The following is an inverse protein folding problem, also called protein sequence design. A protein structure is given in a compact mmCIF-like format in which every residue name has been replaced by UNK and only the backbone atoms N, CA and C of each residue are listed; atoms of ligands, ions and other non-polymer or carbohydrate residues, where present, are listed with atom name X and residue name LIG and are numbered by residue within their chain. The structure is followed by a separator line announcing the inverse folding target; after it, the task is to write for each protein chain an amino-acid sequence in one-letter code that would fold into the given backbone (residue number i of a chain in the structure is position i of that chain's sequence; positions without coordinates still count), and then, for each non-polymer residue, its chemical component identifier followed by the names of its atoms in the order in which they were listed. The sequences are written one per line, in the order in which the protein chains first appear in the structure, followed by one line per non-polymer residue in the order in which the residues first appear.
data_IF_969576616396
#
_entry.id   IF_969576616396
#
_cell.length_a   1.000
_cell.length_b   1.000
_cell.length_c   1.000
_cell.angle_alpha   90.00
_cell.angle_beta   90.00
_cell.angle_gamma   90.00
#
_symmetry.space_group_name_H-M   'P 1'
#
loop_
_entity.id
_entity.type
_entity.pdbx_description
1 polymer ?
#
# COMPACT_ATOMS: atom_id res chain seq x y z
N UNK A 1 27.71 51.60 -16.60
CA UNK A 1 27.01 50.67 -17.90
C UNK A 1 27.30 49.19 -17.05
N UNK A 2 26.50 49.10 -15.97
CA UNK A 2 26.54 47.26 -14.81
C UNK A 2 25.63 46.70 -15.55
N UNK A 3 25.70 45.89 -16.45
CA UNK A 3 24.38 44.67 -17.09
C UNK A 3 24.33 43.98 -15.40
N UNK A 4 23.13 43.45 -14.82
CA UNK A 4 22.56 42.52 -14.11
C UNK A 4 22.49 41.28 -14.92
N UNK A 5 23.91 40.22 -14.30
CA UNK A 5 23.18 38.70 -14.90
C UNK A 5 22.19 38.50 -13.59
N UNK A 6 20.77 37.72 -13.60
CA UNK A 6 19.69 37.81 -13.14
C UNK A 6 19.80 35.69 -12.50
N UNK A 7 20.41 35.63 -11.23
CA UNK A 7 20.27 34.07 -10.87
C UNK A 7 18.74 33.83 -10.96
N UNK A 8 18.50 33.25 -11.30
CA UNK A 8 17.48 32.13 -11.67
C UNK A 8 17.77 30.97 -11.20
N UNK A 9 17.40 31.07 -9.36
CA UNK A 9 17.24 30.44 -8.75
C UNK A 9 16.38 29.22 -8.63
N UNK A 10 16.55 27.62 -9.13
CA UNK A 10 15.75 27.17 -9.39
C UNK A 10 15.15 26.28 -8.19
N UNK A 11 14.08 26.72 -7.66
CA UNK A 11 13.18 26.43 -6.46
C UNK A 11 13.34 24.56 -6.41
N UNK A 12 14.08 24.23 -5.76
CA UNK A 12 13.81 22.64 -5.52
C UNK A 12 12.98 22.34 -4.52
N UNK A 13 12.28 21.79 -5.37
CA UNK A 13 10.93 20.86 -4.73
C UNK A 13 11.06 20.31 -3.30
N UNK A 14 10.41 20.82 -2.22
CA UNK A 14 10.70 19.68 -1.04
C UNK A 14 10.21 18.15 -1.09
N UNK A 15 10.67 17.12 -1.69
CA UNK A 15 10.91 16.20 -1.12
C UNK A 15 11.60 15.40 -0.12
N UNK A 16 11.24 14.67 0.71
CA UNK A 16 10.89 13.77 1.72
C UNK A 16 11.44 14.84 3.35
N UNK A 17 12.02 16.09 2.98
CA UNK A 17 11.87 17.05 4.42
C UNK A 17 10.18 17.36 4.93
N UNK A 18 9.46 17.47 4.09
CA UNK A 18 8.04 17.82 4.64
C UNK A 18 7.73 16.73 5.54
N UNK A 19 7.22 15.46 4.57
CA UNK A 19 6.83 14.29 5.43
C UNK A 19 7.43 14.29 6.98
N UNK A 20 9.10 14.38 7.09
CA UNK A 20 10.08 14.56 8.40
C UNK A 20 9.40 15.11 9.56
N UNK A 21 9.14 16.49 8.75
CA UNK A 21 9.06 17.56 9.47
C UNK A 21 7.50 17.55 10.45
N UNK A 22 6.92 17.17 9.22
CA UNK A 22 5.44 17.20 10.16
C UNK A 22 5.31 16.10 11.22
N UNK A 23 6.36 15.40 11.09
CA UNK A 23 6.20 13.70 11.75
C UNK A 23 7.33 14.42 13.06
N UNK A 24 8.06 15.43 12.93
CA UNK A 24 8.93 15.98 14.27
C UNK A 24 8.15 16.90 14.97
N UNK A 25 7.54 18.01 14.82
CA UNK A 25 6.85 19.09 15.43
C UNK A 25 5.53 19.07 15.54
N UNK A 26 4.99 17.91 15.72
CA UNK A 26 3.15 17.54 16.75
C UNK A 26 2.86 16.05 16.61
N UNK A 27 4.02 15.59 16.52
CA UNK A 27 3.59 14.07 16.29
C UNK A 27 4.07 13.29 17.50
N UNK A 28 4.43 12.86 18.35
CA UNK A 28 5.22 12.30 19.70
C UNK A 28 3.76 12.15 20.07
N UNK A 29 3.20 12.82 20.44
CA UNK A 29 1.76 12.34 20.81
C UNK A 29 0.87 11.77 20.60
N UNK A 30 0.48 12.46 19.09
CA UNK A 30 -0.25 11.72 18.05
C UNK A 30 -0.12 10.25 18.07
N UNK A 31 1.10 9.81 17.50
CA UNK A 31 1.29 8.51 17.41
C UNK A 31 1.37 7.22 18.16
N UNK A 32 1.42 7.95 19.59
CA UNK A 32 1.39 6.95 20.47
C UNK A 32 -0.01 6.32 20.35
N UNK A 33 -0.96 6.92 19.75
CA UNK A 33 -2.66 6.60 19.74
C UNK A 33 -3.42 5.45 18.91
N UNK A 34 -2.21 5.28 17.56
CA UNK A 34 -2.74 4.71 16.60
C UNK A 34 -1.77 3.60 15.57
N UNK A 35 -1.26 2.72 16.52
CA UNK A 35 -0.71 1.49 15.74
C UNK A 35 -1.10 0.86 15.53
N UNK A 36 -1.04 0.04 14.13
CA UNK A 36 -1.50 -1.36 13.79
C UNK A 36 -0.13 -2.06 13.52
N UNK A 37 -0.89 -2.76 14.74
CA UNK A 37 0.19 -4.67 14.85
C UNK A 37 0.00 -5.81 14.09
N UNK A 38 0.32 -6.50 14.10
CA UNK A 38 0.67 -7.78 13.91
C UNK A 38 1.48 -8.04 15.04
N UNK A 39 0.60 -9.37 15.85
CA UNK A 39 1.99 -10.41 16.64
C UNK A 39 1.07 -11.96 16.10
N UNK A 40 2.46 -12.19 16.40
CA UNK A 40 2.11 -14.37 16.06
C UNK A 40 1.10 -14.85 17.08
N UNK A 41 0.12 -15.37 16.76
CA UNK A 41 -0.71 -16.24 17.15
C UNK A 41 -2.18 -16.67 17.25
N UNK A 42 -3.12 -17.12 18.17
CA UNK A 42 -4.18 -17.67 17.68
C UNK A 42 -4.97 -16.49 18.94
N UNK A 43 -5.66 -15.59 18.21
CA UNK A 43 -6.41 -14.75 19.09
C UNK A 43 -7.75 -14.91 18.92
N UNK A 44 -8.54 -14.59 19.91
CA UNK A 44 -9.81 -14.84 20.19
C UNK A 44 -10.97 -13.88 21.26
N UNK A 45 -11.80 -14.01 21.03
CA UNK A 45 -12.35 -12.62 22.09
C UNK A 45 -12.04 -11.58 21.56
N UNK A 46 -12.29 -10.60 22.36
CA UNK A 46 -11.67 -9.23 22.39
C UNK A 46 -10.27 -9.17 21.58
N UNK A 47 -9.52 -10.53 21.67
CA UNK A 47 -8.15 -10.07 21.18
C UNK A 47 -7.86 -10.22 19.94
N UNK A 48 -9.29 -10.38 19.30
CA UNK A 48 -8.99 -10.10 17.71
C UNK A 48 -8.65 -8.92 17.44
N UNK A 49 -9.86 -8.27 17.96
CA UNK A 49 -9.13 -6.47 17.66
C UNK A 49 -8.24 -5.85 17.86
N UNK A 50 -6.97 -6.43 18.76
CA UNK A 50 -5.45 -6.06 19.36
C UNK A 50 -4.56 -6.22 18.12
N UNK A 51 -4.99 -7.36 16.73
CA UNK A 51 -4.01 -7.26 16.20
C UNK A 51 -4.53 -7.40 14.33
N UNK A 52 -3.63 -7.23 13.56
CA UNK A 52 -3.90 -7.43 12.04
C UNK A 52 -4.74 -6.89 11.74
N UNK A 53 -5.34 -7.29 10.67
CA UNK A 53 -6.99 -6.42 10.05
C UNK A 53 -7.84 -5.72 10.90
N UNK A 54 -7.82 -7.19 11.89
CA UNK A 54 -9.46 -6.59 12.93
C UNK A 54 -8.63 -5.58 14.02
N UNK A 55 -7.38 -5.29 14.17
CA UNK A 55 -6.92 -3.92 14.56
C UNK A 55 -7.73 -2.85 14.26
N UNK A 56 -6.85 -2.84 12.72
CA UNK A 56 -6.90 -1.90 11.29
C UNK A 56 -8.97 -1.60 11.92
N UNK A 57 -9.43 -2.04 11.61
CA UNK A 57 -10.99 -2.18 11.31
C UNK A 57 -11.88 -1.32 12.72
N UNK A 58 -11.13 -1.91 14.05
CA UNK A 58 -11.39 -1.22 15.21
C UNK A 58 -10.86 -0.05 14.81
N UNK A 59 -9.66 0.68 14.58
CA UNK A 59 -9.21 1.74 14.67
C UNK A 59 -10.05 2.54 13.84
N UNK A 60 -10.23 2.40 12.62
CA UNK A 60 -11.14 2.78 11.69
C UNK A 60 -12.62 3.10 12.18
N UNK A 61 -13.33 2.10 12.57
CA UNK A 61 -14.42 2.16 13.56
C UNK A 61 -14.44 3.64 14.93
N UNK A 62 -13.19 3.57 15.00
CA UNK A 62 -13.39 4.94 16.12
C UNK A 62 -12.57 5.68 15.49
N UNK A 63 -11.90 6.03 15.00
CA UNK A 63 -11.34 7.46 14.76
C UNK A 63 -11.06 7.37 12.98
N UNK A 64 -12.09 6.57 11.96
CA UNK A 64 -11.78 6.57 10.12
C UNK A 64 -12.87 7.52 9.92
N UNK A 65 -13.00 7.71 8.86
CA UNK A 65 -13.86 9.05 7.96
C UNK A 65 -15.21 8.29 8.44
N UNK A 66 -16.30 9.36 8.14
CA UNK A 66 -17.24 9.02 8.41
C UNK A 66 -18.09 8.83 7.03
N UNK A 67 -19.19 7.92 6.94
CA UNK A 67 -19.60 7.48 6.07
C UNK A 67 -20.41 8.24 4.82
N UNK A 68 -20.66 9.66 5.30
CA UNK A 68 -21.01 10.66 4.51
C UNK A 68 -20.06 11.00 3.49
N UNK A 69 -18.76 11.10 4.62
CA UNK A 69 -17.52 11.48 3.60
C UNK A 69 -17.53 10.74 2.75
N UNK A 70 -16.89 9.13 2.76
CA UNK A 70 -16.33 8.41 2.08
C UNK A 70 -17.77 7.57 1.35
N UNK A 71 -18.22 7.34 0.05
CA UNK A 71 -18.78 7.12 -0.46
C UNK A 71 -18.22 5.39 -0.89
N UNK A 72 -19.36 4.12 -1.06
CA UNK A 72 -18.80 3.50 -1.54
C UNK A 72 -18.09 3.16 -3.21
N UNK A 73 -17.56 4.53 -3.66
CA UNK A 73 -16.58 4.53 -4.87
C UNK A 73 -15.42 5.19 -4.47
N UNK A 74 -15.19 5.22 -3.14
CA UNK A 74 -13.59 5.65 -3.10
C UNK A 74 -13.01 3.97 -2.77
N UNK A 75 -11.73 3.57 -3.86
CA UNK A 75 -11.24 3.05 -3.76
C UNK A 75 -10.34 2.45 -2.47
N UNK A 76 -10.27 1.13 -2.21
CA UNK A 76 -9.18 1.01 -1.15
C UNK A 76 -7.91 1.12 -2.43
N UNK A 77 -6.55 1.28 -1.89
CA UNK A 77 -5.56 1.35 -2.19
C UNK A 77 -4.71 1.21 -1.76
N UNK A 78 -3.95 -0.42 -2.14
CA UNK A 78 -2.89 -1.23 -1.23
C UNK A 78 -1.72 -1.31 -1.64
N UNK A 79 -1.01 -0.47 -1.43
CA UNK A 79 0.90 -0.73 -1.99
C UNK A 79 1.56 -1.63 -1.26
N UNK A 80 2.31 -2.83 -1.88
CA UNK A 80 3.28 -3.61 -1.50
C UNK A 80 4.34 -4.49 -2.34
N UNK A 81 4.97 -4.84 -1.33
CA UNK A 81 6.70 -5.46 -1.75
C UNK A 81 6.82 -6.73 -2.54
N UNK A 82 5.21 -7.35 -1.29
CA UNK A 82 5.21 -8.60 -1.73
C UNK A 82 4.06 -9.72 -1.67
N UNK A 83 3.69 -11.17 -1.68
CA UNK A 83 2.13 -11.28 -1.81
C UNK A 83 2.69 -12.64 -1.47
N UNK A 84 1.53 -12.86 -0.35
CA UNK A 84 1.23 -14.57 -0.52
C UNK A 84 0.13 -15.20 -0.68
N UNK A 85 0.09 -16.50 -0.49
CA UNK A 85 -0.73 -17.30 -0.53
C UNK A 85 -2.06 -16.70 0.01
N UNK A 86 -3.24 -16.22 -0.65
CA UNK A 86 -4.54 -15.45 -0.48
C UNK A 86 -6.07 -16.35 -0.49
N UNK A 87 -6.21 -17.73 -1.35
CA UNK A 87 -7.00 -18.50 -1.39
C UNK A 87 -7.21 -18.74 -2.92
N UNK A 88 -8.50 -19.60 -2.99
CA UNK A 88 -8.53 -20.08 -4.34
C UNK A 88 -9.65 -19.04 -4.60
N UNK A 89 -10.59 -18.04 -4.23
CA UNK A 89 -11.13 -16.90 -4.90
C UNK A 89 -10.38 -15.41 -4.68
N UNK A 90 -11.02 -14.48 -4.84
CA UNK A 90 -10.32 -13.28 -4.30
C UNK A 90 -11.40 -13.07 -3.23
N UNK A 91 -12.83 -13.46 -2.64
CA UNK A 91 -13.76 -13.69 -1.69
C UNK A 91 -13.32 -14.61 -0.91
N UNK A 92 -12.13 -15.73 -1.21
CA UNK A 92 -11.72 -16.08 -0.07
C UNK A 92 -10.99 -15.55 1.25
N UNK A 93 -10.38 -14.45 1.15
CA UNK A 93 -9.60 -13.51 2.30
C UNK A 93 -9.64 -12.34 1.88
N UNK A 94 -9.11 -11.95 0.66
CA UNK A 94 -9.09 -10.58 -0.12
C UNK A 94 -10.22 -9.73 0.03
N UNK A 95 -11.35 -10.03 -0.63
CA UNK A 95 -12.77 -9.14 -0.50
C UNK A 95 -12.79 -9.56 0.70
N UNK A 96 -13.56 -11.19 1.49
CA UNK A 96 -14.11 -11.27 2.22
C UNK A 96 -13.45 -10.98 3.83
N UNK A 97 -12.42 -10.87 4.00
CA UNK A 97 -11.93 -10.40 5.01
C UNK A 97 -11.46 -9.31 4.96
N UNK A 98 -10.53 -8.96 4.21
CA UNK A 98 -9.56 -7.77 4.52
C UNK A 98 -10.02 -6.62 3.41
N UNK A 99 -10.90 -6.65 2.73
CA UNK A 99 -11.29 -5.62 2.17
C UNK A 99 -12.25 -4.81 3.16
N UNK A 100 -13.38 -5.85 3.60
CA UNK A 100 -14.12 -5.76 4.67
C UNK A 100 -13.47 -4.94 5.84
N UNK A 101 -12.94 -5.05 6.01
CA UNK A 101 -11.66 -4.48 7.38
C UNK A 101 -11.43 -3.05 7.03
N UNK A 102 -10.95 -2.91 5.97
CA UNK A 102 -10.06 -1.89 5.81
C UNK A 102 -11.12 -0.90 4.77
N UNK A 103 -12.41 -1.25 4.88
CA UNK A 103 -13.26 -0.47 4.00
C UNK A 103 -13.75 0.15 5.29
N UNK A 104 -13.86 -0.33 6.33
CA UNK A 104 -14.58 0.77 7.83
C UNK A 104 -15.01 1.72 8.00
N UNK A 105 -15.68 2.49 8.16
CA UNK A 105 -16.39 3.87 8.73
C UNK A 105 -16.71 4.26 9.35
N UNK A 106 -16.29 5.22 10.44
CA UNK A 106 -16.37 5.64 11.95
C UNK A 106 -17.89 5.23 12.25
N UNK A 107 -18.06 4.66 12.97
CA UNK A 107 -19.40 4.35 14.30
C UNK A 107 -20.34 3.39 12.94
N UNK A 108 -19.47 2.53 11.92
CA UNK A 108 -20.20 1.63 11.02
C UNK A 108 -20.54 0.32 11.92
N UNK A 109 -21.73 -0.29 12.03
CA UNK A 109 -21.57 -1.60 12.45
C UNK A 109 -21.30 -2.36 11.05
N UNK A 110 -20.75 -3.50 11.15
CA UNK A 110 -20.04 -4.25 9.95
C UNK A 110 -21.16 -4.79 9.09
N UNK A 111 -21.24 -3.88 8.01
CA UNK A 111 -21.85 -4.08 6.87
C UNK A 111 -21.05 -4.06 5.81
N UNK A 112 -21.14 -5.89 4.96
CA UNK A 112 -20.21 -5.73 3.56
C UNK A 112 -20.98 -4.65 2.96
N UNK A 113 -19.57 -3.80 2.46
CA UNK A 113 -19.21 -2.66 1.71
C UNK A 113 -18.56 -3.14 0.47
N UNK A 114 -18.98 -3.23 -0.92
CA UNK A 114 -18.44 -3.36 -1.92
C UNK A 114 -17.95 -2.01 -2.25
N UNK A 115 -16.34 -1.78 -2.15
CA UNK A 115 -15.63 -0.80 -2.57
C UNK A 115 -14.60 -1.34 -3.43
N UNK A 116 -14.29 -0.58 -4.51
CA UNK A 116 -13.26 -1.21 -5.43
C UNK A 116 -11.83 -1.14 -4.45
N UNK A 117 -10.91 -2.24 -5.12
CA UNK A 117 -9.62 -2.42 -4.67
C UNK A 117 -9.14 -2.29 -5.75
N UNK A 118 -8.24 -1.54 -5.45
CA UNK A 118 -6.68 -1.19 -6.41
C UNK A 118 -5.96 -2.00 -5.75
N UNK A 119 -4.39 -2.74 -6.51
CA UNK A 119 -3.52 -2.95 -5.64
C UNK A 119 -2.35 -2.35 -6.60
N UNK A 120 -0.95 -1.64 -6.24
CA UNK A 120 0.16 -1.12 -6.93
C UNK A 120 1.62 -2.10 -6.10
N UNK A 121 1.61 -2.52 -7.48
CA UNK A 121 2.52 -4.06 -7.42
C UNK A 121 3.55 -4.13 -8.53
N UNK A 122 4.69 -4.36 -8.59
CA UNK A 122 5.61 -3.76 -9.70
C UNK A 122 5.64 -5.07 -10.94
N UNK A 123 5.36 -4.66 -12.14
CA UNK A 123 5.58 -5.54 -12.89
C UNK A 123 6.96 -5.71 -13.43
N UNK A 124 7.07 -7.32 -14.49
CA UNK A 124 8.37 -7.50 -14.84
C UNK A 124 8.86 -6.20 -15.47
N UNK A 125 8.34 -5.45 -16.10
CA UNK A 125 8.75 -4.46 -17.08
C UNK A 125 9.32 -2.94 -15.81
N UNK A 126 8.58 -3.17 -15.12
CA UNK A 126 8.79 -2.00 -13.96
C UNK A 126 10.24 -2.70 -13.65
N UNK A 127 10.16 -3.85 -12.94
CA UNK A 127 11.67 -4.02 -12.22
C UNK A 127 12.64 -4.17 -12.98
N UNK A 128 12.37 -4.53 -14.68
CA UNK A 128 13.57 -4.73 -15.56
C UNK A 128 14.12 -3.16 -16.14
N UNK A 129 13.45 -2.10 -15.60
CA UNK A 129 13.80 -0.83 -16.17
C UNK A 129 14.07 -0.32 -14.83
N UNK A 130 14.01 -0.62 -13.31
CA UNK A 130 14.65 -0.18 -12.11
C UNK A 130 16.18 0.55 -11.98
N UNK A 131 16.60 1.04 -11.50
CA UNK A 131 17.65 1.59 -11.23
C UNK A 131 18.63 0.42 -10.82
N UNK A 132 18.03 -0.27 -10.51
CA UNK A 132 19.12 -1.79 -9.90
C UNK A 132 18.56 -3.03 -10.67
N UNK A 133 17.99 -2.88 -12.34
CA UNK A 133 17.81 -3.94 -13.11
C UNK A 133 16.96 -5.22 -12.27
N UNK A 134 17.49 -6.64 -12.59
CA UNK A 134 16.67 -7.11 -12.41
C UNK A 134 16.65 -7.77 -10.98
N UNK A 135 17.94 -7.45 -10.31
CA UNK A 135 18.28 -7.71 -9.05
C UNK A 135 17.54 -6.80 -7.66
N UNK A 136 16.52 -5.59 -8.48
CA UNK A 136 15.76 -5.44 -7.65
C UNK A 136 14.75 -6.34 -7.25
N UNK A 137 14.12 -7.22 -8.01
CA UNK A 137 13.41 -8.04 -8.05
C UNK A 137 13.61 -9.12 -6.82
N UNK A 138 14.84 -9.24 -6.45
CA UNK A 138 15.17 -10.05 -5.54
C UNK A 138 14.65 -9.49 -3.71
N UNK A 139 14.32 -7.95 -3.70
CA UNK A 139 13.62 -7.71 -2.75
C UNK A 139 12.09 -8.04 -3.02
N UNK A 140 11.48 -7.85 -4.04
CA UNK A 140 10.23 -8.19 -4.59
C UNK A 140 9.67 -9.66 -4.13
N UNK A 141 9.41 -10.08 -3.07
CA UNK A 141 9.41 -11.17 -3.16
C UNK A 141 8.03 -12.16 -3.60
N UNK A 142 7.63 -12.73 -4.15
CA UNK A 142 6.66 -13.47 -5.44
C UNK A 142 6.77 -14.49 -5.87
N UNK A 143 6.71 -15.81 -5.30
CA UNK A 143 6.84 -17.35 -5.88
C UNK A 143 5.84 -17.32 -7.15
N UNK A 144 6.14 -17.90 -8.62
CA UNK A 144 5.54 -18.07 -9.48
C UNK A 144 4.47 -19.43 -8.82
N UNK A 145 5.07 -20.38 -7.78
CA UNK A 145 4.07 -21.23 -7.30
C UNK A 145 2.87 -20.69 -6.58
N UNK A 146 3.35 -19.55 -6.03
CA UNK A 146 1.99 -18.39 -5.63
C UNK A 146 1.31 -17.98 -6.17
N UNK A 147 1.37 -17.66 -7.30
CA UNK A 147 1.34 -16.58 -8.29
C UNK A 147 0.08 -17.24 -9.45
N UNK A 148 0.90 -18.95 -9.46
CA UNK A 148 -0.04 -19.62 -10.46
C UNK A 148 -1.15 -20.15 -9.42
N UNK A 149 -1.42 -20.29 -8.58
CA UNK A 149 -2.47 -20.40 -7.32
C UNK A 149 -3.77 -19.36 -7.20
N UNK A 150 -3.46 -18.40 -8.09
CA UNK A 150 -3.99 -16.88 -7.41
C UNK A 150 -4.11 -16.28 -8.51
N UNK A 151 -4.36 -16.14 -10.09
CA UNK A 151 -4.39 -15.30 -11.24
C UNK A 151 -5.52 -14.60 -11.15
N UNK A 152 -5.99 -14.56 -10.94
CA UNK A 152 -7.60 -13.93 -9.93
C UNK A 152 -6.90 -12.80 -10.01
N UNK A 153 -5.66 -12.51 -8.99
CA UNK A 153 -5.27 -11.52 -8.38
C UNK A 153 -5.20 -10.35 -9.40
N UNK A 154 -4.64 -11.01 -10.44
CA UNK A 154 -4.33 -9.97 -11.72
C UNK A 154 -5.10 -8.84 -12.23
N UNK A 155 -6.12 -9.00 -12.08
CA UNK A 155 -7.18 -8.21 -12.16
C UNK A 155 -7.57 -6.54 -11.52
N UNK A 156 -6.43 -6.77 -10.43
CA UNK A 156 -6.36 -5.93 -9.22
C UNK A 156 -5.28 -5.10 -9.35
N UNK A 157 -4.31 -5.87 -10.39
CA UNK A 157 -2.97 -4.87 -10.05
C UNK A 157 -2.85 -3.49 -11.07
N UNK A 158 -2.09 -2.77 -10.88
CA UNK A 158 -1.59 -1.35 -11.34
C UNK A 158 -0.09 -1.27 -10.70
N UNK A 159 0.48 -0.75 -12.00
CA UNK A 159 1.77 -0.35 -12.11
C UNK A 159 2.51 0.20 -10.84
N UNK A 160 4.15 0.26 -10.54
CA UNK A 160 4.66 1.03 -9.64
C UNK A 160 4.95 2.45 -10.85
N UNK A 161 4.40 3.54 -10.56
CA UNK A 161 5.19 4.59 -11.20
C UNK A 161 5.12 6.17 -9.79
N UNK A 162 5.83 7.03 -9.95
CA UNK A 162 6.58 7.92 -8.95
C UNK A 162 6.75 8.62 -9.43
N UNK A 163 6.89 9.34 -10.98
CA UNK A 163 7.46 10.70 -11.75
C UNK A 163 7.63 11.59 -10.77
N UNK A 164 6.03 11.97 -10.05
CA UNK A 164 6.45 13.72 -9.71
C UNK A 164 7.92 13.13 -8.26
N UNK A 165 7.48 12.03 -7.92
CA UNK A 165 8.66 11.99 -6.82
C UNK A 165 9.74 11.27 -7.27
N UNK A 166 10.11 11.38 -8.40
CA UNK A 166 11.65 10.92 -9.40
C UNK A 166 12.07 9.71 -8.36
N UNK A 167 10.71 8.74 -8.73
CA UNK A 167 10.99 7.20 -7.97
C UNK A 167 10.26 6.64 -8.56
N UNK A 168 10.18 6.40 -9.81
CA UNK A 168 9.83 5.55 -10.86
C UNK A 168 10.48 3.96 -10.95
N UNK A 169 11.83 4.50 -11.39
CA UNK A 169 12.91 3.71 -11.50
C UNK A 169 13.32 2.90 -10.20
N UNK A 170 13.01 3.49 -8.98
CA UNK A 170 13.59 3.23 -7.75
C UNK A 170 12.14 2.05 -7.13
N UNK A 171 12.40 0.85 -7.10
CA UNK A 171 11.73 -0.34 -6.72
C UNK A 171 11.19 -0.14 -5.34
N UNK A 172 9.59 0.00 -5.26
CA UNK A 172 9.24 -0.12 -4.25
C UNK A 172 9.33 -1.38 -2.73
N UNK A 173 10.13 -0.90 -1.98
CA UNK A 173 10.32 -1.78 -0.59
C UNK A 173 9.55 -1.15 0.91
N UNK A 174 8.33 -0.10 0.17
CA UNK A 174 7.58 0.64 1.08
C UNK A 174 6.28 -0.19 1.16
N UNK A 175 5.51 -0.52 2.23
CA UNK A 175 3.92 -0.90 2.21
C UNK A 175 3.10 0.49 2.81
N UNK A 176 2.34 0.89 1.71
CA UNK A 176 1.04 1.52 2.26
C UNK A 176 -0.31 0.87 1.68
N UNK A 177 -1.25 1.63 2.53
CA UNK A 177 -2.80 1.18 2.17
C UNK A 177 -3.71 2.45 3.19
N UNK A 178 -4.41 2.55 1.55
CA UNK A 178 -5.05 4.31 2.05
C UNK A 178 -6.19 4.04 1.31
N UNK A 179 -7.43 5.11 1.80
CA UNK A 179 -8.44 4.98 0.91
C UNK A 179 -9.08 6.38 0.00
N UNK A 180 -8.92 6.28 -1.08
CA UNK A 180 -8.56 7.12 -1.89
C UNK A 180 -9.85 7.88 -2.91
N UNK A 181 -9.99 9.17 -2.95
CA UNK A 181 -11.15 9.78 -3.79
C UNK A 181 -11.35 9.28 -5.08
N UNK A 182 -12.69 8.92 -5.59
CA UNK A 182 -13.08 8.80 -6.84
C UNK A 182 -12.17 9.91 -7.40
N UNK A 183 -12.09 10.96 -7.64
CA UNK A 183 -11.10 12.13 -8.04
C UNK A 183 -9.63 12.26 -8.37
N UNK A 184 -9.26 10.82 -6.83
CA UNK A 184 -7.76 10.87 -7.29
C UNK A 184 -7.08 12.10 -6.39
N UNK A 185 -7.69 13.06 -6.48
CA UNK A 185 -6.99 14.27 -5.25
C UNK A 185 -6.62 14.12 -3.98
N UNK A 186 -7.70 13.68 -2.99
CA UNK A 186 -7.35 13.29 -1.29
C UNK A 186 -7.54 12.05 -1.06
N UNK A 187 -7.19 11.63 0.30
CA UNK A 187 -7.40 10.48 1.23
C UNK A 187 -7.70 10.21 1.76
N UNK A 188 -8.21 9.26 2.91
CA UNK A 188 -9.45 9.68 4.32
C UNK A 188 -8.69 9.38 5.22
N UNK A 189 -6.99 8.12 4.93
CA UNK A 189 -6.37 7.88 6.08
C UNK A 189 -5.30 7.34 4.91
N UNK A 190 -4.18 7.07 5.95
CA UNK A 190 -2.85 6.68 5.35
C UNK A 190 -2.17 5.62 6.08
N UNK A 191 -1.98 4.63 6.10
CA UNK A 191 -1.40 3.65 6.53
C UNK A 191 0.45 2.99 5.92
N UNK A 192 1.19 3.37 7.08
CA UNK A 192 2.60 3.15 6.61
C UNK A 192 2.53 1.83 7.22
N UNK A 193 3.65 1.14 6.95
CA UNK A 193 3.42 -0.43 7.47
C UNK A 193 4.58 -1.67 7.29
N UNK A 194 4.95 -2.53 7.75
CA UNK A 194 6.16 -3.46 7.41
C UNK A 194 5.06 -4.64 6.54
N UNK A 195 3.76 -4.63 7.10
CA UNK A 195 2.93 -5.98 6.64
C UNK A 195 2.67 -5.78 5.22
N UNK A 196 3.30 -6.68 4.30
CA UNK A 196 2.86 -7.12 2.93
C UNK A 196 1.77 -7.75 3.00
N UNK A 197 1.08 -7.88 1.69
CA UNK A 197 -0.06 -8.21 1.25
C UNK A 197 -0.42 -9.88 1.65
N UNK A 198 -0.76 -10.14 2.67
CA UNK A 198 -0.65 -11.87 3.03
C UNK A 198 -1.11 -12.25 4.14
N UNK A 199 -1.74 -13.40 4.57
CA UNK A 199 -2.67 -14.13 5.55
C UNK A 199 -1.42 -13.73 6.94
N UNK A 200 -0.56 -13.92 6.72
CA UNK A 200 0.56 -14.39 7.52
C UNK A 200 1.05 -12.62 8.59
N UNK A 201 1.07 -11.65 7.86
CA UNK A 201 1.10 -10.25 8.26
C UNK A 201 -0.52 -9.84 8.66
N UNK A 202 -1.17 -9.96 8.01
CA UNK A 202 -2.95 -8.97 8.52
C UNK A 202 -4.00 -10.37 9.21
N UNK A 203 -3.16 -11.25 9.34
CA UNK A 203 -4.12 -12.47 10.23
C UNK A 203 -5.62 -12.96 8.81
N UNK A 204 -6.08 -13.98 9.46
CA UNK A 204 -7.00 -14.65 8.85
C UNK A 204 -7.71 -15.52 9.42
N UNK A 205 -9.12 -15.42 9.44
CA UNK A 205 -10.04 -15.41 10.50
C UNK A 205 -10.20 -17.63 10.44
N UNK A 206 -10.33 -18.04 11.59
CA UNK A 206 -10.27 -19.81 11.48
C UNK A 206 -11.53 -19.90 12.50
N UNK A 207 -11.70 -21.20 12.69
CA UNK A 207 -13.11 -21.39 13.23
C UNK A 207 -14.37 -20.42 13.70
N UNK A 208 -15.04 -20.65 12.05
CA UNK A 208 -16.26 -19.97 11.60
C UNK A 208 -16.18 -18.34 12.54
N UNK A 209 -14.85 -17.79 12.11
CA UNK A 209 -14.90 -16.09 12.88
C UNK A 209 -14.69 -16.19 14.01
N UNK A 210 -14.45 -16.68 14.54
CA UNK A 210 -14.40 -17.04 16.37
C UNK A 210 -12.93 -17.14 16.63
N UNK A 211 -11.76 -17.07 15.76
CA UNK A 211 -10.53 -17.03 15.91
C UNK A 211 -9.81 -16.33 14.83
N UNK A 212 -8.67 -15.57 15.29
CA UNK A 212 -8.04 -14.76 14.19
C UNK A 212 -6.64 -15.05 14.27
N UNK A 213 -6.03 -15.49 13.30
CA UNK A 213 -4.91 -16.56 13.46
C UNK A 213 -3.81 -15.59 12.73
N UNK A 214 -2.34 -15.17 13.06
CA UNK A 214 -1.03 -14.30 12.73
C UNK A 214 -0.20 -15.04 12.90
N UNK A 215 0.57 -14.91 11.99
CA UNK A 215 2.02 -15.97 11.80
C UNK A 215 3.57 -15.03 11.88
N UNK A 216 2.92 -13.62 11.57
CA UNK A 216 3.97 -12.77 11.53
C UNK A 216 4.16 -10.90 12.33
N UNK A 217 5.40 -11.01 12.85
CA UNK A 217 5.63 -9.51 14.04
C UNK A 217 5.16 -8.58 12.32
N UNK A 218 4.70 -7.45 12.73
CA UNK A 218 4.11 -6.31 11.78
C UNK A 218 3.96 -5.05 12.68
N UNK A 219 4.45 -3.81 11.93
CA UNK A 219 3.73 -2.66 12.75
C UNK A 219 4.02 -1.58 11.67
N UNK A 220 3.24 -0.37 12.02
CA UNK A 220 2.67 0.46 11.15
C UNK A 220 1.64 1.33 12.01
N UNK A 221 2.05 2.31 11.12
CA UNK A 221 1.26 4.11 11.87
C UNK A 221 0.44 4.53 10.61
N UNK A 222 -0.68 4.82 11.39
CA UNK A 222 -1.97 5.28 10.52
C UNK A 222 -1.95 6.30 10.87
N UNK A 223 -2.55 7.29 10.08
CA UNK A 223 -2.65 8.73 10.10
C UNK A 223 -3.76 8.65 9.37
N UNK A 224 -4.31 9.86 10.68
CA UNK A 224 -5.68 10.47 10.42
C UNK A 224 -5.89 11.58 9.85
N UNK A 225 -6.69 12.77 9.30
CA UNK A 225 -6.54 13.88 9.24
C UNK A 225 -7.14 14.60 10.13
N UNK A 226 -7.53 14.16 10.82
CA UNK A 226 -7.87 14.45 12.70
C UNK A 226 -6.80 14.81 13.42
N UNK A 227 -5.86 14.06 13.14
CA UNK A 227 -4.48 14.56 14.29
C UNK A 227 -3.77 15.63 14.02
N UNK A 228 -4.03 16.36 12.68
CA UNK A 228 -2.96 17.61 12.35
C UNK A 228 -4.31 18.80 12.21
N UNK A 229 -5.41 18.98 12.72
CA UNK A 229 -6.25 19.79 12.72
C UNK A 229 -8.26 19.22 12.37
N UNK A 230 -8.48 20.31 11.82
CA UNK A 230 -10.09 20.40 11.39
C UNK A 230 -10.26 19.52 10.08
N UNK A 231 -8.99 19.21 9.38
CA UNK A 231 -9.50 18.73 7.88
C UNK A 231 -10.02 17.45 8.33
N UNK A 232 -10.87 16.51 6.85
CA UNK A 232 -11.19 15.38 6.97
C UNK A 232 -10.74 14.45 6.28
N UNK A 233 -9.99 14.70 5.47
CA UNK A 233 -9.16 14.34 4.21
C UNK A 233 -7.53 14.90 4.28
N UNK A 234 -6.92 13.97 3.89
CA UNK A 234 -5.92 14.72 3.21
C UNK A 234 -5.05 14.90 1.49
N UNK A 235 -4.86 15.85 0.97
CA UNK A 235 -4.26 16.61 -0.42
C UNK A 235 -3.06 15.55 -0.71
N UNK A 236 -3.56 14.71 -2.31
CA UNK A 236 -2.65 14.31 -2.50
C UNK A 236 -1.68 14.47 -3.60
N UNK A 237 -1.87 15.45 -4.56
CA UNK A 237 -1.77 16.50 -5.63
C UNK A 237 -1.40 17.77 -5.21
N UNK A 238 -0.47 17.70 -5.78
CA UNK A 238 0.05 19.39 -5.79
C UNK A 238 -1.23 20.40 -6.33
N UNK A 239 -1.44 21.37 -6.08
CA UNK A 239 -2.63 22.66 -6.00
C UNK A 239 -3.59 22.26 -6.08
N UNK A 240 -4.01 21.08 -5.61
CA UNK A 240 -5.39 20.75 -5.12
C UNK A 240 -6.38 21.60 -3.70
N UNK A 241 -5.47 22.20 -3.29
CA UNK A 241 -5.92 22.41 -1.89
C UNK A 241 -5.79 23.89 -0.99
N UNK A 242 -6.82 24.87 -0.72
CA UNK A 242 -7.11 25.89 -0.62
C UNK A 242 -6.08 26.29 0.81
N UNK A 243 -6.16 27.53 1.39
CA UNK A 243 -5.76 27.99 2.72
C UNK A 243 -6.21 26.64 3.86
N UNK A 244 -5.41 26.16 4.42
CA UNK A 244 -5.63 25.37 5.39
C UNK A 244 -5.40 23.31 4.97
N UNK A 245 -5.34 22.86 4.11
CA UNK A 245 -5.59 21.76 3.41
C UNK A 245 -3.86 21.24 3.69
N UNK A 246 -4.47 19.95 4.27
CA UNK A 246 -3.27 18.81 4.64
C UNK A 246 -3.19 17.93 3.25
N UNK A 247 -1.53 18.50 3.27
CA UNK A 247 -0.80 17.98 2.04
C UNK A 247 -0.25 16.85 2.77
N UNK A 248 -0.32 15.44 2.25
CA UNK A 248 0.25 14.36 2.19
C UNK A 248 0.24 13.64 1.15
N UNK A 249 1.62 14.01 0.37
CA UNK A 249 2.10 13.01 -0.37
C UNK A 249 1.83 11.09 -0.79
N UNK A 250 1.39 11.06 -1.54
CA UNK A 250 1.43 9.38 -1.71
C UNK A 250 3.04 9.16 -2.47
N UNK A 251 3.41 7.39 -2.08
CA UNK A 251 5.07 7.83 -2.47
C UNK A 251 4.67 7.04 -3.91
N UNK A 252 3.44 6.82 -4.81
CA UNK A 252 3.30 6.58 -6.06
C UNK A 252 2.65 7.95 -6.34
N UNK A 253 2.33 7.57 -7.66
CA UNK A 253 1.26 8.86 -8.34
C UNK A 253 -0.08 8.19 -8.49
N UNK A 254 -1.04 9.30 -8.43
CA UNK A 254 -2.26 8.99 -8.77
C UNK A 254 -3.01 10.22 -9.60
N UNK A 255 -3.61 9.75 -10.66
CA UNK A 255 -4.11 8.32 -10.37
C UNK A 255 -3.58 7.28 -10.85
N UNK A 256 -3.60 5.99 -10.36
CA UNK A 256 -2.81 4.80 -10.56
C UNK A 256 -2.90 4.68 -12.10
N UNK A 257 -1.27 3.76 -12.60
CA UNK A 257 -1.58 3.11 -14.24
C UNK A 257 -2.08 1.71 -13.72
N UNK A 258 -3.39 0.85 -14.59
CA UNK A 258 -3.83 -0.40 -14.43
C UNK A 258 -2.72 -1.10 -15.09
N UNK A 259 -2.84 -2.42 -14.80
CA UNK A 259 -2.18 -3.44 -15.63
C UNK A 259 -2.54 -3.28 -17.03
N UNK A 260 -1.85 -3.37 -18.14
CA UNK A 260 -1.76 -3.94 -19.64
C UNK A 260 -2.19 -5.08 -19.17
N UNK A 261 -2.86 -6.02 -20.49
CA UNK A 261 -2.90 -7.22 -20.97
C UNK A 261 -1.44 -7.90 -21.59
N UNK A 262 -0.40 -7.11 -21.34
CA UNK A 262 0.65 -7.71 -21.84
C UNK A 262 1.45 -7.70 -20.54
N UNK A 263 1.38 -7.40 -19.64
CA UNK A 263 1.87 -6.78 -17.81
C UNK A 263 1.57 -8.01 -17.06
N UNK A 264 2.89 -8.61 -17.05
CA UNK A 264 3.26 -9.38 -15.59
C UNK A 264 3.55 -9.00 -14.88
N UNK A 265 3.10 -9.51 -13.11
CA UNK A 265 3.50 -9.12 -11.85
C UNK A 265 4.80 -10.01 -12.01
N UNK A 266 5.76 -8.58 -11.47
CA UNK A 266 6.81 -9.49 -11.03
C UNK A 266 6.96 -10.66 -10.01
N UNK A 267 7.40 -11.90 -10.17
CA UNK A 267 8.34 -13.41 -9.65
C UNK A 267 9.45 -13.21 -9.55
N UNK A 268 9.93 -13.57 -8.54
CA UNK A 268 11.80 -13.19 -8.20
C UNK A 268 12.00 -15.08 -8.80
N UNK A 269 11.31 -16.03 -8.58
CA UNK A 269 11.99 -17.03 -9.23
C UNK A 269 11.22 -17.56 -10.45
N UNK A 270 10.89 -16.53 -11.14
CA UNK A 270 10.77 -17.25 -12.79
C UNK A 270 11.94 -16.73 -13.36
N UNK A 271 11.85 -16.81 -14.38
CA UNK A 271 13.27 -16.83 -15.62
C UNK A 271 12.65 -15.95 -16.59
N UNK A 272 14.25 -14.21 -16.79
CA UNK A 272 13.29 -13.94 -17.67
C UNK A 272 14.51 -13.66 -18.90
N UNK A 273 14.23 -14.00 -19.53
CA UNK A 273 15.28 -13.98 -21.15
C UNK A 273 15.04 -13.38 -22.62
N UNK A 274 13.61 -12.58 -22.04
CA UNK A 274 13.29 -12.16 -23.53
C UNK A 274 14.29 -10.79 -23.82
N UNK A 275 14.30 -9.94 -23.19
CA UNK A 275 14.72 -8.58 -22.49
C UNK A 275 15.73 -8.50 -21.42
N UNK A 276 16.70 -7.90 -22.17
CA UNK A 276 17.82 -7.58 -20.89
C UNK A 276 17.11 -6.24 -20.30
N UNK A 277 17.71 -6.47 -18.71
CA UNK A 277 17.77 -4.91 -17.93
C UNK A 277 18.59 -3.78 -18.19
N UNK A 278 18.48 -2.74 -17.54
CA UNK A 278 19.05 -1.66 -17.55
C UNK A 278 20.67 -1.68 -18.11
N UNK A 279 21.13 -3.40 -17.68
CA UNK A 279 22.59 -3.12 -17.40
C UNK A 279 23.17 -4.54 -18.29
N UNK A 280 22.19 -4.83 -19.09
CA UNK A 280 21.79 -5.75 -19.72
C UNK A 280 22.46 -7.22 -19.61
N UNK A 281 21.74 -7.01 -18.39
CA UNK A 281 21.64 -8.30 -17.73
C UNK A 281 20.01 -9.22 -17.63
N UNK A 282 19.83 -10.65 -17.68
CA UNK A 282 19.07 -11.54 -17.61
C UNK A 282 18.61 -11.99 -16.32
N UNK A 283 17.32 -12.30 -16.16
CA UNK A 283 17.28 -12.55 -15.18
C UNK A 283 16.92 -14.03 -14.86
N UNK A 284 17.95 -15.08 -14.25
CA UNK A 284 18.27 -16.54 -14.60
C UNK A 284 18.34 -16.88 -13.14
N UNK A 285 17.04 -17.07 -11.99
CA UNK A 285 17.07 -17.46 -10.59
C UNK A 285 17.49 -18.89 -10.59
N UNK A 286 18.36 -19.30 -9.69
CA UNK A 286 18.87 -20.90 -9.79
C UNK A 286 17.18 -21.49 -9.38
N UNK A 287 17.22 -22.90 -10.07
CA UNK A 287 15.80 -23.81 -10.03
C UNK A 287 16.40 -24.26 -9.05
N UNK A 288 14.89 -24.11 -7.92
CA UNK A 288 14.90 -24.74 -6.69
C UNK A 288 14.87 -26.33 -6.78
N UNK A 289 15.94 -26.76 -7.03
CA UNK A 289 15.77 -28.22 -7.17
C UNK A 289 15.29 -28.96 -5.70
N UNK A 290 14.11 -28.53 -5.01
CA UNK A 290 13.41 -28.63 -4.24
C UNK A 290 12.12 -29.15 -4.29
N UNK A 291 11.84 -30.33 -4.63
CA UNK A 291 10.26 -31.06 -5.31
C UNK A 291 10.66 -31.91 -5.91
N UNK A 292 11.68 -32.69 -4.98
CA UNK A 292 11.01 -34.75 -4.98
C UNK A 292 10.77 -34.89 -3.38
#
# INVERSE_FOLDING_TARGET
MRTRVADRATASAPGAGYLLLLLYTRALHAFSRVRQSSVPGRHTGTRKSCFGHLRLRNLLSQHGPSKDLVSNHWPLVAQFSSIGSLGASAESWLLGEFLSSLSTTKGSVVTARSVPLKLVFPSVDDVRCSLEGYPAGASIPYSIVTADKQRWLDSFFHRWKSERLGRTAASPHIKTYTRLSPSSKQIAWLLVTSANLSKAAWGALEKNGSQLMIRSYELGVLLFPANFGQATTFVVSDGAGGNGALFLPLPYDVPLVPYTKDDEPWTWDSQHRELPDRFGNMWCPPVNRRGR
#
